data_IF_294125092213
#
_entry.id   IF_294125092213
#
_cell.length_a   1.000
_cell.length_b   1.000
_cell.length_c   1.000
_cell.angle_alpha   90.00
_cell.angle_beta   90.00
_cell.angle_gamma   90.00
#
_symmetry.space_group_name_H-M   'P 1'
#
loop_
_entity.id
_entity.type
_entity.pdbx_description
1 polymer ?
#
# COMPACT_ATOMS: atom_id res chain seq x y z
N UNK A 1 -0.67 -15.23 2.52
CA UNK A 1 0.55 -14.95 2.49
C UNK A 1 0.03 -12.65 2.74
N UNK A 2 0.88 -12.20 3.44
CA UNK A 2 1.02 -11.04 3.72
C UNK A 2 1.56 -10.55 2.45
N UNK A 3 1.83 -9.45 1.90
CA UNK A 3 2.08 -8.82 1.31
C UNK A 3 2.53 -6.71 1.66
N UNK A 4 3.85 -6.09 1.33
CA UNK A 4 3.60 -5.34 1.83
C UNK A 4 4.70 -4.87 1.33
N UNK A 5 4.55 -3.03 1.26
CA UNK A 5 5.10 -1.90 0.15
C UNK A 5 5.73 -0.83 1.38
N UNK A 6 6.51 0.02 0.39
CA UNK A 6 7.23 0.91 0.95
C UNK A 6 6.26 2.39 0.99
N UNK A 7 5.87 3.00 2.02
CA UNK A 7 5.29 4.33 1.41
C UNK A 7 6.30 5.35 1.63
N UNK A 8 6.62 5.91 0.54
CA UNK A 8 7.63 7.12 0.75
C UNK A 8 6.85 7.98 1.10
N UNK A 9 5.88 8.27 1.72
CA UNK A 9 5.04 9.75 2.04
C UNK A 9 5.52 9.61 3.55
N UNK A 10 5.46 8.21 3.83
CA UNK A 10 5.39 8.65 5.46
C UNK A 10 7.06 7.86 5.94
N UNK A 11 7.52 7.21 5.07
CA UNK A 11 8.79 6.72 5.21
C UNK A 11 8.83 5.03 5.76
N UNK A 12 7.15 4.67 5.64
CA UNK A 12 7.27 2.85 6.53
C UNK A 12 6.73 2.71 5.76
N UNK A 13 6.43 0.90 6.24
CA UNK A 13 5.71 0.34 5.48
C UNK A 13 4.65 0.22 5.56
N UNK A 14 3.76 -0.23 4.75
CA UNK A 14 2.84 -1.15 4.84
C UNK A 14 1.79 -2.45 4.35
N UNK A 15 1.06 -2.51 4.53
CA UNK A 15 0.92 -4.05 3.79
C UNK A 15 -0.42 -4.58 3.35
N UNK A 16 -0.76 -5.06 2.47
CA UNK A 16 -2.11 -5.19 1.40
C UNK A 16 -3.23 -6.46 2.86
N UNK A 17 -3.90 -5.53 2.54
CA UNK A 17 -5.32 -6.93 3.48
C UNK A 17 -6.08 -7.40 2.49
N UNK A 18 -5.70 -6.75 1.25
CA UNK A 18 -7.17 -7.38 0.03
C UNK A 18 -6.32 -6.60 -1.21
N UNK A 19 -7.14 -7.07 -2.40
CA UNK A 19 -6.65 -6.41 -3.55
C UNK A 19 -6.45 -5.16 -4.36
N UNK A 20 -7.31 -4.20 -3.18
CA UNK A 20 -6.85 -2.86 -3.25
C UNK A 20 -7.00 -1.47 -1.65
N UNK A 21 -6.49 -2.70 -0.76
CA UNK A 21 -6.76 -2.10 0.70
C UNK A 21 -5.42 -2.38 1.38
N UNK A 22 -5.10 -1.65 2.06
CA UNK A 22 -3.64 -1.96 2.59
C UNK A 22 -3.75 -1.18 3.94
N UNK A 23 -2.84 -1.52 4.90
CA UNK A 23 -2.95 -0.62 6.32
C UNK A 23 -1.48 -0.16 6.58
N UNK A 24 -1.25 0.63 6.85
CA UNK A 24 0.24 1.11 7.24
C UNK A 24 0.18 1.17 8.47
N UNK A 25 1.93 1.38 8.72
CA UNK A 25 2.18 1.18 9.80
C UNK A 25 1.67 1.56 11.23
N UNK A 26 1.16 2.71 10.82
CA UNK A 26 0.41 3.65 11.84
C UNK A 26 -1.34 3.14 12.44
N UNK A 27 -1.57 2.12 11.28
CA UNK A 27 -3.05 1.48 11.18
C UNK A 27 -4.01 2.74 10.09
N UNK A 28 -3.44 3.71 9.53
CA UNK A 28 -3.93 4.13 8.39
C UNK A 28 -4.67 2.98 7.63
N UNK A 29 -5.51 3.01 6.98
CA UNK A 29 -6.35 2.86 5.72
C UNK A 29 -6.05 3.35 4.48
N UNK A 30 -5.29 2.48 3.66
CA UNK A 30 -4.94 3.17 2.47
C UNK A 30 -5.79 2.23 1.47
N UNK A 31 -6.36 3.10 0.29
CA UNK A 31 -7.32 2.41 -0.99
C UNK A 31 -5.79 2.59 -2.25
N UNK A 32 -6.09 1.69 -3.32
CA UNK A 32 -5.07 1.37 -3.99
C UNK A 32 -5.57 2.44 -4.90
N UNK A 33 -4.84 3.08 -5.61
CA UNK A 33 -5.38 4.10 -6.52
C UNK A 33 -4.06 3.70 -7.71
N UNK A 34 -3.38 2.73 -7.76
CA UNK A 34 -2.47 2.45 -8.85
C UNK A 34 -0.90 1.58 -8.62
N UNK A 35 -0.90 1.67 -9.34
CA UNK A 35 0.53 0.10 -9.53
C UNK A 35 1.53 0.90 -7.94
N UNK A 36 1.70 2.43 -7.96
CA UNK A 36 2.67 3.27 -7.35
C UNK A 36 1.72 4.24 -6.59
N UNK A 37 0.50 4.27 -6.28
CA UNK A 37 -0.25 5.04 -5.69
C UNK A 37 -1.51 4.94 -4.93
N UNK A 38 -1.23 5.20 -4.06
CA UNK A 38 -2.55 4.63 -3.01
C UNK A 38 -2.94 5.63 -2.25
N UNK A 39 -4.38 6.14 -1.74
CA UNK A 39 -4.54 6.91 -0.87
C UNK A 39 -4.93 7.06 0.37
N UNK A 40 -4.82 7.79 1.63
CA UNK A 40 -4.87 7.71 2.93
C UNK A 40 -6.63 8.49 3.22
N UNK A 41 -7.09 6.98 3.46
CA UNK A 41 -8.61 7.35 3.48
C UNK A 41 -9.11 7.95 4.96
N UNK A 42 -7.72 8.13 5.34
CA UNK A 42 -8.24 9.12 6.97
C UNK A 42 -8.17 10.53 6.47
N UNK A 43 -7.28 11.03 5.58
CA UNK A 43 -6.68 12.34 5.49
C UNK A 43 -7.29 12.67 3.58
N UNK A 44 -7.13 11.66 2.84
CA UNK A 44 -7.51 11.64 1.09
C UNK A 44 -6.54 12.22 0.69
N UNK A 45 -5.31 12.47 0.99
CA UNK A 45 -3.89 12.48 0.49
C UNK A 45 -3.67 11.10 -0.53
N UNK A 46 -2.62 11.41 -1.57
CA UNK A 46 -2.11 10.48 -2.00
C UNK A 46 -0.94 10.37 -1.76
N UNK A 47 -0.30 8.86 -1.47
CA UNK A 47 0.89 8.26 -1.03
C UNK A 47 1.54 7.83 -2.34
N UNK A 48 3.19 8.03 -2.45
CA UNK A 48 3.79 7.53 -3.29
C UNK A 48 4.30 5.97 -3.20
N UNK A 49 3.88 5.05 -3.33
CA UNK A 49 4.47 3.52 -3.12
C UNK A 49 5.39 3.10 -4.21
N UNK A 50 6.03 2.35 -3.25
CA UNK A 50 7.18 1.18 -3.90
C UNK A 50 6.67 0.74 -5.40
N UNK A 51 5.34 -0.04 -4.65
CA UNK A 51 4.77 -0.52 -5.71
C UNK A 51 3.69 -1.39 -4.97
N UNK A 52 2.26 -1.56 -5.59
CA UNK A 52 1.91 -2.35 -5.23
C UNK A 52 1.97 -4.04 -5.05
N UNK A 53 1.55 -4.70 -3.69
CA UNK A 53 2.01 -5.75 -4.21
C UNK A 53 1.29 -6.62 -5.31
N UNK A 54 1.69 -7.21 -5.82
CA UNK A 54 1.55 -8.30 -6.89
C UNK A 54 1.51 -9.45 -6.49
N UNK A 55 0.64 -10.51 -6.61
CA UNK A 55 0.94 -12.11 -6.53
C UNK A 55 1.25 -12.90 -7.44
N UNK A 56 1.19 -11.99 -8.40
CA UNK A 56 1.93 -12.70 -9.74
C UNK A 56 3.17 -12.73 -10.20
N UNK A 57 4.31 -12.41 -8.64
CA UNK A 57 5.43 -11.95 -8.93
C UNK A 57 5.64 -13.33 -8.30
N UNK A 58 5.72 -13.48 -8.32
CA UNK A 58 5.80 -14.56 -7.45
C UNK A 58 6.46 -15.23 -8.03
N UNK A 59 6.40 -15.68 -8.49
CA UNK A 59 6.80 -16.19 -8.03
C UNK A 59 7.87 -16.26 -8.61
N UNK A 60 7.93 -16.24 -8.64
CA UNK A 60 8.38 -16.91 -7.99
C UNK A 60 9.04 -17.06 -7.93
#
# INVERSE_FOLDING_TARGET
MSKHFFDFEDGDFAHTISDNMAIDSDGDLLMRMGDYMAMDMDTGDIHIISSWSNDNEDDD
#
